data_IF_406769309482
#
_entry.id   IF_406769309482
#
_cell.length_a   1.000
_cell.length_b   1.000
_cell.length_c   1.000
_cell.angle_alpha   90.00
_cell.angle_beta   90.00
_cell.angle_gamma   90.00
#
_symmetry.space_group_name_H-M   'P 1'
#
loop_
_entity.id
_entity.type
_entity.pdbx_description
1 polymer ?
#
# COMPACT_ATOMS: atom_id res chain seq x y z
N UNK A 1 -7.71 15.11 -11.04
CA UNK A 1 -7.97 14.23 -10.16
C UNK A 1 -6.50 13.63 -10.22
N UNK A 2 -5.98 13.02 -9.17
CA UNK A 2 -4.55 12.16 -9.08
C UNK A 2 -5.27 11.12 -9.05
N UNK A 3 -4.00 9.91 -9.69
CA UNK A 3 -4.11 8.32 -9.79
C UNK A 3 -3.08 8.06 -8.45
N UNK A 4 -3.90 7.15 -7.86
CA UNK A 4 -2.77 6.88 -6.44
C UNK A 4 -1.66 6.30 -7.62
N UNK A 5 -0.15 6.21 -6.78
CA UNK A 5 0.69 4.91 -7.15
C UNK A 5 0.82 3.62 -5.83
N UNK A 6 1.33 2.90 -6.16
CA UNK A 6 1.80 1.85 -5.27
C UNK A 6 3.10 1.95 -4.87
N UNK A 7 3.55 1.97 -3.73
CA UNK A 7 4.90 2.90 -3.55
C UNK A 7 5.80 1.08 -2.16
N UNK A 8 4.60 0.04 -2.27
CA UNK A 8 4.82 -0.93 -1.60
C UNK A 8 4.01 -2.36 -1.72
N UNK A 9 4.11 -3.00 -1.48
CA UNK A 9 3.23 -4.04 -1.61
C UNK A 9 3.53 -5.23 -0.48
N UNK A 10 2.77 -5.88 -0.07
CA UNK A 10 3.08 -7.33 1.10
C UNK A 10 2.10 -8.30 1.56
N UNK A 11 2.66 -9.08 1.75
CA UNK A 11 1.84 -10.79 1.32
C UNK A 11 0.16 -10.21 2.64
N UNK A 12 0.72 -9.64 3.67
CA UNK A 12 -0.92 -9.66 4.69
C UNK A 12 -1.19 -7.68 4.63
N UNK A 13 -2.24 -8.30 5.08
CA UNK A 13 -3.24 -6.73 5.86
C UNK A 13 -2.46 -5.89 6.30
N UNK A 14 -1.86 -6.62 8.07
CA UNK A 14 -1.37 -6.47 9.03
C UNK A 14 0.52 -5.08 8.91
N UNK A 15 1.23 -6.27 7.42
CA UNK A 15 2.21 -5.03 7.60
C UNK A 15 1.93 -4.13 6.53
N UNK A 16 1.29 -4.28 5.50
CA UNK A 16 0.39 -3.34 4.67
C UNK A 16 0.00 -1.39 5.63
N UNK A 17 -0.96 -2.10 6.81
CA UNK A 17 -1.42 -1.37 7.61
C UNK A 17 -0.42 -0.65 8.77
N UNK A 18 0.88 -1.28 8.97
CA UNK A 18 1.95 -0.58 9.61
C UNK A 18 2.60 0.36 8.64
N UNK A 19 2.56 -0.14 7.39
CA UNK A 19 3.57 0.91 6.31
C UNK A 19 2.58 2.14 6.52
N UNK A 20 1.62 1.78 6.37
CA UNK A 20 0.39 2.90 5.97
C UNK A 20 0.60 3.66 6.82
N UNK A 21 0.91 3.34 8.31
CA UNK A 21 0.83 4.42 9.95
C UNK A 21 2.24 4.86 10.11
N UNK A 22 3.01 4.35 9.26
CA UNK A 22 4.75 4.83 9.16
C UNK A 22 4.76 6.29 8.15
N UNK A 23 3.96 5.99 6.86
CA UNK A 23 3.46 7.11 6.36
C UNK A 23 3.07 8.39 6.90
N UNK A 24 1.92 7.88 7.19
CA UNK A 24 1.02 9.01 7.80
C UNK A 24 1.82 9.75 8.76
N UNK A 25 2.58 9.10 9.84
CA UNK A 25 3.46 9.87 10.63
C UNK A 25 4.13 10.78 10.18
N UNK A 26 4.45 10.89 8.92
CA UNK A 26 5.47 11.85 8.12
C UNK A 26 4.68 12.76 7.11
N UNK A 27 3.57 12.58 7.58
CA UNK A 27 2.68 13.74 6.85
C UNK A 27 1.99 13.54 5.35
N UNK A 28 2.34 11.64 5.31
CA UNK A 28 1.99 10.92 3.44
C UNK A 28 0.70 10.35 3.76
N UNK A 29 -0.46 10.90 3.34
CA UNK A 29 -1.51 10.24 3.19
C UNK A 29 -1.25 8.97 2.24
N UNK A 30 -1.96 7.74 2.95
CA UNK A 30 -1.35 6.15 1.97
C UNK A 30 -2.58 5.83 2.29
N UNK A 31 -2.83 4.59 1.19
CA UNK A 31 -4.32 3.88 1.63
C UNK A 31 -3.66 2.80 0.81
N UNK A 32 -4.41 1.77 2.02
CA UNK A 32 -4.29 0.33 1.68
C UNK A 32 -5.16 -0.50 0.77
N UNK A 33 -4.64 -1.37 -0.75
CA UNK A 33 -5.60 -1.75 -1.33
C UNK A 33 -5.25 -3.10 -1.51
N UNK A 34 -6.57 -3.69 -1.80
CA UNK A 34 -6.66 -5.25 -2.32
C UNK A 34 -6.34 -6.31 -1.08
N UNK A 35 -6.50 -5.94 0.03
CA UNK A 35 -6.75 -6.87 1.24
C UNK A 35 -7.56 -8.01 1.37
N UNK A 36 -9.16 -7.32 1.31
CA UNK A 36 -10.27 -7.59 1.43
C UNK A 36 -10.77 -8.39 -0.37
N UNK A 37 -10.35 -7.78 -1.57
CA UNK A 37 -10.02 -8.82 -2.47
C UNK A 37 -9.76 -9.88 -2.42
N UNK A 38 -8.29 -10.11 -2.41
CA UNK A 38 -7.62 -11.49 -1.98
C UNK A 38 -8.49 -12.10 -0.94
N UNK A 39 -8.81 -11.66 -0.31
CA UNK A 39 -9.77 -12.62 1.00
C UNK A 39 -11.06 -13.37 0.41
N UNK A 40 -11.56 -12.76 -0.80
CA UNK A 40 -12.15 -13.08 -1.13
C UNK A 40 -12.20 -14.01 -2.33
N UNK A 41 -11.10 -13.75 -3.08
CA UNK A 41 -11.06 -14.19 -4.16
C UNK A 41 -9.62 -14.66 -4.42
N UNK A 42 -8.75 -15.29 -3.33
CA UNK A 42 -7.48 -15.69 -3.48
C UNK A 42 -6.67 -16.29 -4.48
N UNK A 43 -7.58 -16.78 -5.24
CA UNK A 43 -6.78 -17.96 -6.62
C UNK A 43 -6.50 -16.85 -6.92
N UNK A 44 -6.74 -15.96 -7.67
CA UNK A 44 -7.40 -14.97 -8.61
C UNK A 44 -6.38 -13.72 -8.49
N UNK A 45 -6.22 -13.67 -6.99
CA UNK A 45 -5.49 -12.47 -6.73
C UNK A 45 -3.76 -12.87 -5.83
N UNK A 46 -3.98 -14.04 -5.08
CA UNK A 46 -3.03 -14.45 -4.33
C UNK A 46 -1.49 -14.58 -4.89
N UNK A 47 -1.34 -14.53 -6.29
CA UNK A 47 -0.12 -14.85 -6.84
C UNK A 47 0.42 -13.51 -7.23
N UNK A 48 -0.25 -12.04 -7.27
CA UNK A 48 0.36 -10.78 -7.53
C UNK A 48 0.66 -10.25 -5.67
N UNK A 49 0.74 -10.78 -4.83
CA UNK A 49 1.20 -10.48 -3.48
C UNK A 49 -0.25 -9.39 -2.70
N UNK A 50 -0.95 -9.45 -3.41
CA UNK A 50 -2.53 -9.40 -2.54
C UNK A 50 -2.75 -8.08 -1.90
N UNK A 51 -1.34 -7.10 -1.36
CA UNK A 51 -1.96 -6.03 -0.16
C UNK A 51 -0.96 -4.51 -0.89
N UNK A 52 -1.39 -3.73 -1.46
CA UNK A 52 -0.55 -2.96 -1.88
C UNK A 52 -1.04 -1.52 -1.35
N UNK A 53 0.22 -0.85 -0.92
CA UNK A 53 0.38 0.97 0.36
C UNK A 53 0.08 1.76 -1.44
N UNK A 54 -1.01 2.38 -1.10
CA UNK A 54 -0.83 3.24 -2.51
C UNK A 54 -0.53 4.97 -2.28
N UNK A 55 -0.07 6.44 -2.36
CA UNK A 55 0.36 7.22 -2.65
C UNK A 55 -0.42 8.35 -3.59
N UNK A 56 -0.44 9.27 -3.26
CA UNK A 56 -0.40 10.44 -4.41
C UNK A 56 0.83 10.05 -4.80
N UNK A 57 1.05 10.63 -6.52
CA UNK A 57 2.01 10.81 -7.08
C UNK A 57 3.65 11.54 -6.49
N UNK A 58 2.94 12.74 -5.95
CA UNK A 58 3.93 13.56 -5.93
C UNK A 58 4.84 12.95 -4.48
N UNK A 59 4.18 12.37 -3.46
CA UNK A 59 4.81 11.92 -2.48
C UNK A 59 5.27 10.50 -2.56
N UNK A 60 5.31 10.07 -4.00
CA UNK A 60 6.13 8.60 -4.08
C UNK A 60 7.73 8.37 -3.62
N UNK A 61 8.65 9.70 -4.01
CA UNK A 61 10.10 9.49 -3.58
C UNK A 61 9.87 9.66 -2.46
N UNK A 62 9.12 10.87 -1.40
CA UNK A 62 9.04 10.52 -0.03
C UNK A 62 8.69 9.42 1.06
N UNK A 63 7.84 9.00 0.10
CA UNK A 63 7.63 7.83 0.55
C UNK A 63 8.25 6.31 0.55
N UNK A 64 8.76 6.21 -0.60
CA UNK A 64 9.59 5.26 -0.45
C UNK A 64 10.93 5.06 0.45
N UNK A 65 11.23 6.73 1.12
CA UNK A 65 12.46 7.07 1.66
C UNK A 65 11.69 6.34 2.82
N UNK A 66 10.68 6.83 3.45
CA UNK A 66 9.91 6.34 4.38
C UNK A 66 10.03 5.01 4.83
N UNK A 67 10.38 4.64 3.69
CA UNK A 67 9.43 3.05 4.19
C UNK A 67 11.15 2.09 4.21
N UNK A 68 11.79 2.84 3.94
CA UNK A 68 13.09 2.65 3.24
C UNK A 68 13.33 1.68 2.09
#
# INVERSE_FOLDING_TARGET
>A
METLVTVASFPDVAEAELAKERLELEGIRAFVIGGQTAGVMPYLTGSTGGVRVQVDPKDLDRAREVLG
#
